data_IF_377716518295
#
_entry.id   IF_377716518295
#
_cell.length_a   1.000
_cell.length_b   1.000
_cell.length_c   1.000
_cell.angle_alpha   90.00
_cell.angle_beta   90.00
_cell.angle_gamma   90.00
#
_symmetry.space_group_name_H-M   'P 1'
#
loop_
_entity.id
_entity.type
_entity.pdbx_description
1 polymer ?
#
# COMPACT_ATOMS: atom_id res chain seq x y z
N UNK A 1 27.78 -4.00 -0.88
CA UNK A 1 26.13 -4.01 0.42
C UNK A 1 25.39 -4.71 -0.39
N UNK A 2 24.83 -5.69 -0.06
CA UNK A 2 23.41 -6.32 -0.79
C UNK A 2 22.75 -5.62 0.01
N UNK A 3 21.66 -5.16 -0.31
CA UNK A 3 20.47 -4.57 0.02
C UNK A 3 19.19 -5.55 -0.76
N UNK A 4 18.29 -5.84 -0.04
CA UNK A 4 17.10 -6.21 -0.02
C UNK A 4 15.82 -5.38 0.36
N UNK A 5 14.68 -5.32 -0.82
CA UNK A 5 13.78 -4.54 -0.67
C UNK A 5 12.64 -5.72 -0.35
N UNK A 6 11.51 -5.05 0.43
CA UNK A 6 10.12 -5.24 1.16
C UNK A 6 9.22 -4.31 0.64
N UNK A 7 7.98 -4.45 -0.18
CA UNK A 7 7.53 -3.82 -0.57
C UNK A 7 6.21 -3.77 0.57
N UNK A 8 5.36 -2.47 0.90
CA UNK A 8 5.06 -2.59 2.61
C UNK A 8 3.86 -1.54 2.66
N UNK A 9 2.69 -1.44 4.12
CA UNK A 9 1.77 -0.43 4.05
C UNK A 9 1.92 -0.23 5.67
N UNK A 10 2.50 -1.37 6.27
CA UNK A 10 2.50 -1.31 8.00
C UNK A 10 1.39 -0.92 8.46
N UNK A 11 -0.28 -1.16 8.51
CA UNK A 11 -1.41 -0.96 9.05
C UNK A 11 -2.45 -1.48 9.85
N UNK A 12 -1.44 -1.73 11.16
CA UNK A 12 -0.07 -1.70 11.95
C UNK A 12 1.06 -2.21 11.62
N UNK A 13 2.19 -1.84 11.58
CA UNK A 13 3.35 -2.68 11.93
C UNK A 13 2.93 -3.96 13.35
N UNK A 14 3.21 -5.06 12.35
CA UNK A 14 2.72 -6.57 13.22
C UNK A 14 3.81 -7.62 13.32
N UNK A 15 3.37 -8.17 14.76
CA UNK A 15 4.51 -9.70 14.30
C UNK A 15 4.33 -10.45 12.95
N UNK A 16 3.26 -10.36 12.43
CA UNK A 16 3.76 -11.15 10.77
C UNK A 16 4.64 -10.31 9.65
N UNK A 17 4.43 -9.01 9.99
CA UNK A 17 5.87 -8.25 9.81
C UNK A 17 7.21 -8.52 10.37
N UNK A 18 7.51 -8.17 11.19
CA UNK A 18 8.39 -8.99 11.74
C UNK A 18 9.00 -9.69 11.73
N UNK A 19 8.60 -11.09 11.47
CA UNK A 19 8.38 -11.75 11.23
C UNK A 19 8.79 -11.94 9.67
N UNK A 20 8.22 -11.39 8.29
CA UNK A 20 8.76 -11.32 7.15
C UNK A 20 10.41 -10.49 7.27
N UNK A 21 10.40 -9.53 7.93
CA UNK A 21 11.50 -8.55 7.58
C UNK A 21 12.66 -9.87 8.39
N UNK A 22 12.50 -10.71 9.24
CA UNK A 22 13.38 -11.08 9.78
C UNK A 22 13.60 -12.43 8.33
N UNK A 23 12.66 -13.41 7.84
CA UNK A 23 12.41 -14.00 7.08
C UNK A 23 13.61 -13.23 5.44
N UNK A 24 13.29 -12.59 5.65
CA UNK A 24 13.74 -11.88 3.94
C UNK A 24 15.22 -11.29 4.23
N UNK A 25 16.11 -10.82 5.03
CA UNK A 25 16.94 -11.21 5.70
C UNK A 25 18.00 -12.56 5.85
N UNK A 26 16.98 -13.74 6.39
CA UNK A 26 17.95 -15.07 6.31
C UNK A 26 17.56 -15.52 4.87
N UNK A 27 16.86 -15.24 3.90
CA UNK A 27 16.71 -15.47 2.60
C UNK A 27 17.57 -14.82 1.93
N UNK A 28 17.84 -13.74 1.60
CA UNK A 28 18.84 -12.95 0.89
C UNK A 28 20.32 -12.73 1.47
N UNK A 29 20.38 -13.15 2.50
CA UNK A 29 21.93 -12.56 3.52
C UNK A 29 21.87 -11.38 3.20
N UNK A 30 21.17 -10.00 3.13
CA UNK A 30 20.90 -8.76 2.84
C UNK A 30 22.00 -8.59 4.13
N UNK A 31 23.08 -7.13 3.89
CA UNK A 31 23.18 -6.48 4.69
C UNK A 31 22.63 -5.85 4.99
N UNK A 32 21.60 -4.92 4.17
CA UNK A 32 20.57 -4.13 4.75
C UNK A 32 19.08 -4.29 4.07
N UNK A 33 18.16 -3.85 4.84
CA UNK A 33 16.80 -4.40 4.28
C UNK A 33 16.25 -2.60 4.13
N UNK A 34 15.80 -2.39 2.97
CA UNK A 34 14.98 -1.33 2.55
C UNK A 34 13.20 -1.69 2.22
N UNK A 35 12.98 -0.88 3.05
CA UNK A 35 10.65 -0.61 2.81
C UNK A 35 10.75 0.58 1.98
N UNK A 36 9.93 0.13 0.80
CA UNK A 36 9.15 1.08 -0.22
C UNK A 36 7.75 0.65 0.43
N UNK A 37 7.21 1.81 1.49
CA UNK A 37 5.87 1.95 1.96
C UNK A 37 4.60 2.89 1.46
N UNK A 38 3.57 2.19 1.30
CA UNK A 38 2.86 3.47 1.26
C UNK A 38 2.56 4.64 2.07
N UNK A 39 2.31 5.45 1.68
CA UNK A 39 2.27 7.00 2.17
C UNK A 39 0.82 7.36 3.10
N UNK A 40 0.36 8.40 2.90
CA UNK A 40 -1.16 8.74 3.76
C UNK A 40 -2.24 7.73 3.76
N UNK A 41 -1.92 7.44 2.05
CA UNK A 41 -3.64 6.54 1.82
C UNK A 41 -2.86 5.29 1.11
N UNK A 42 -3.81 3.93 1.42
CA UNK A 42 -2.99 2.61 0.77
C UNK A 42 -3.67 2.50 0.01
N UNK A 43 -3.05 1.15 -0.89
CA UNK A 43 -3.86 0.37 -2.19
C UNK A 43 -5.15 -0.18 -2.26
N UNK A 44 -5.74 -0.24 -0.88
CA UNK A 44 -6.71 -0.48 -1.08
C UNK A 44 -7.88 1.01 -1.12
N UNK A 45 -7.23 1.90 -0.90
CA UNK A 45 -7.91 3.26 -0.67
C UNK A 45 -8.07 3.49 1.01
N UNK A 46 -7.91 2.85 1.67
CA UNK A 46 -8.11 3.39 3.22
C UNK A 46 -7.14 4.32 3.36
N UNK A 47 -7.59 5.10 4.29
CA UNK A 47 -6.41 5.92 4.98
C UNK A 47 -5.67 5.22 6.01
N UNK A 48 -3.95 5.21 6.23
CA UNK A 48 -3.21 4.50 6.78
C UNK A 48 -4.07 4.33 8.28
N UNK A 49 -3.64 3.75 9.47
CA UNK A 49 -4.40 3.99 10.85
C UNK A 49 -3.39 4.91 11.37
N UNK A 50 -2.10 5.24 10.83
CA UNK A 50 -0.81 5.98 11.59
C UNK A 50 -0.53 6.78 10.45
N UNK A 51 0.26 8.35 10.62
CA UNK A 51 0.76 9.07 9.42
C UNK A 51 2.16 7.62 9.90
N UNK A 52 2.26 8.19 8.06
CA UNK A 52 3.82 7.61 7.39
C UNK A 52 4.68 7.93 8.47
N UNK A 53 4.92 8.56 9.07
CA UNK A 53 5.96 9.26 10.13
C UNK A 53 6.65 8.41 11.49
N UNK A 54 5.45 7.88 11.68
CA UNK A 54 5.12 6.68 12.65
C UNK A 54 5.01 5.61 12.55
N UNK A 55 4.82 5.53 11.49
CA UNK A 55 5.15 3.83 10.89
C UNK A 55 6.60 3.80 10.06
N UNK A 56 7.27 4.81 9.97
CA UNK A 56 8.43 4.59 9.82
C UNK A 56 9.01 4.21 10.91
N UNK A 57 8.65 4.99 12.03
CA UNK A 57 8.95 4.60 13.33
C UNK A 57 9.22 3.33 13.94
N UNK A 58 8.47 2.95 13.88
CA UNK A 58 7.85 1.32 13.87
C UNK A 58 8.87 0.73 13.19
N UNK A 59 8.96 0.69 11.68
CA UNK A 59 9.31 -0.27 10.57
C UNK A 59 11.28 -0.15 10.73
N UNK A 60 11.65 0.68 11.32
CA UNK A 60 13.00 1.00 11.72
C UNK A 60 13.29 0.43 12.86
N UNK A 61 12.68 0.36 14.02
CA UNK A 61 12.91 -0.03 15.61
C UNK A 61 11.94 -1.86 14.71
N UNK A 62 11.59 -2.33 13.99
CA UNK A 62 11.50 -3.55 13.43
C UNK A 62 12.05 -4.27 12.43
N UNK A 63 13.55 -3.42 12.51
CA UNK A 63 14.94 -3.95 11.62
C UNK A 63 14.71 -3.46 10.66
N UNK A 64 13.87 -2.41 9.76
CA UNK A 64 14.07 -2.38 8.59
C UNK A 64 15.37 -0.99 8.47
N UNK A 65 16.37 -1.15 7.26
CA UNK A 65 17.21 0.21 7.70
C UNK A 65 16.96 1.57 6.68
N UNK A 66 16.47 1.55 5.95
CA UNK A 66 15.86 2.29 4.92
C UNK A 66 14.39 2.06 4.80
N UNK A 67 13.28 3.37 5.29
CA UNK A 67 11.84 3.38 4.67
C UNK A 67 12.03 4.21 3.76
N UNK A 68 11.50 4.33 2.24
CA UNK A 68 11.13 5.73 1.20
C UNK A 68 9.53 4.89 0.80
N UNK A 69 9.23 6.26 0.87
CA UNK A 69 7.89 6.47 1.01
C UNK A 69 7.50 5.81 -0.91
N UNK A 70 6.34 5.18 -0.98
CA UNK A 70 5.54 5.13 -2.34
C UNK A 70 4.50 6.16 -2.13
N UNK A 71 5.12 6.93 -3.28
CA UNK A 71 3.92 8.25 -3.74
C UNK A 71 3.20 7.50 -3.96
N UNK A 72 1.72 8.76 -3.50
CA UNK A 72 0.45 8.42 -3.69
C UNK A 72 -0.17 7.99 -5.12
N UNK A 73 0.01 8.80 -6.06
CA UNK A 73 -0.07 8.22 -7.69
C UNK A 73 0.66 7.10 -7.96
N UNK A 74 0.79 6.19 -7.40
CA UNK A 74 1.19 4.75 -7.20
C UNK A 74 0.62 3.64 -5.89
N UNK A 75 0.90 4.43 -4.78
CA UNK A 75 0.29 3.82 -3.98
C UNK A 75 -1.32 3.46 -3.66
N UNK A 76 -2.14 4.19 -4.00
CA UNK A 76 -3.14 4.23 -4.52
C UNK A 76 -4.21 3.89 -5.71
N UNK A 77 -3.41 2.73 -6.37
CA UNK A 77 -3.84 2.12 -7.40
C UNK A 77 -4.03 0.54 -7.68
N UNK A 78 -4.82 0.52 -8.40
CA UNK A 78 -4.82 -1.57 -8.79
C UNK A 78 -2.95 -1.82 -8.44
N UNK A 79 -3.37 -2.99 -8.64
CA UNK A 79 -1.95 -3.55 -8.12
C UNK A 79 -0.69 -3.77 -8.87
N UNK A 80 -0.98 -3.32 -10.33
CA UNK A 80 0.06 -3.34 -10.90
C UNK A 80 0.47 -2.16 -11.19
N UNK A 81 0.00 -0.83 -11.12
CA UNK A 81 0.67 0.29 -10.91
C UNK A 81 1.27 0.59 -9.42
N UNK A 82 0.43 0.06 -8.68
CA UNK A 82 1.42 -0.13 -7.34
C UNK A 82 2.38 -0.47 -7.64
N UNK A 83 2.57 -2.31 -7.88
CA UNK A 83 3.87 -2.87 -7.97
C UNK A 83 4.79 -1.95 -8.97
N UNK A 84 4.58 -1.88 -10.12
CA UNK A 84 5.42 -0.69 -11.12
C UNK A 84 5.89 0.04 -10.22
N UNK A 85 5.35 1.14 -9.59
CA UNK A 85 5.95 2.30 -8.52
C UNK A 85 6.75 1.75 -8.04
N UNK A 86 6.53 0.82 -6.79
CA UNK A 86 7.45 0.07 -5.91
C UNK A 86 8.79 -0.34 -6.29
N UNK A 87 8.53 -1.29 -7.47
CA UNK A 87 10.17 -2.07 -8.14
C UNK A 87 10.58 -0.66 -8.69
N UNK A 88 10.26 -0.23 -9.32
CA UNK A 88 10.98 1.24 -9.55
C UNK A 88 11.17 2.00 -9.08
N UNK A 89 11.06 1.97 -7.67
CA UNK A 89 12.09 3.02 -6.50
C UNK A 89 13.16 1.84 -5.48
N UNK A 90 12.73 0.91 -5.57
CA UNK A 90 13.90 -0.43 -5.28
C UNK A 90 14.94 -0.77 -6.05
N UNK A 91 14.77 -0.65 -7.39
CA UNK A 91 15.68 -0.66 -8.37
C UNK A 91 16.40 0.71 -8.58
N UNK A 92 16.03 1.50 -8.66
CA UNK A 92 16.36 3.12 -8.34
C UNK A 92 17.70 2.90 -7.24
N UNK A 93 17.31 2.49 -5.83
CA UNK A 93 17.98 2.37 -4.79
C UNK A 93 19.04 1.28 -4.67
N UNK A 94 18.87 0.42 -6.02
CA UNK A 94 19.99 -0.52 -6.20
C UNK A 94 20.01 -1.77 -5.00
N UNK A 95 18.59 -2.26 -4.92
CA UNK A 95 17.60 -3.62 -4.75
C UNK A 95 18.52 -4.39 -5.30
N UNK A 96 18.85 -5.57 -4.97
CA UNK A 96 19.45 -6.64 -5.61
C UNK A 96 18.27 -7.69 -5.50
N UNK A 97 17.89 -7.78 -4.30
CA UNK A 97 16.41 -9.18 -4.35
C UNK A 97 15.11 -8.41 -3.50
N UNK A 98 14.34 -8.75 -3.97
CA UNK A 98 12.99 -8.57 -3.16
C UNK A 98 12.11 -10.14 -2.70
N UNK A 99 11.67 -9.81 -1.34
CA UNK A 99 10.87 -10.36 -0.67
C UNK A 99 9.51 -10.34 -0.61
N UNK A 100 8.54 -10.91 -1.03
CA UNK A 100 7.13 -10.64 -0.65
C UNK A 100 6.12 -11.83 0.02
N UNK A 101 5.08 -11.63 0.59
CA UNK A 101 4.71 -12.62 1.12
C UNK A 101 3.61 -13.31 0.28
N UNK A 102 3.85 -14.41 0.12
CA UNK A 102 2.39 -14.82 -0.87
C UNK A 102 2.02 -16.17 -0.04
N UNK A 103 0.82 -16.36 -0.79
CA UNK A 103 -0.17 -17.94 -0.17
C UNK A 103 0.36 -19.11 -1.26
N UNK A 104 1.22 -19.00 -1.99
CA UNK A 104 1.74 -19.94 -2.63
C UNK A 104 3.19 -20.49 -1.75
N UNK A 105 3.82 -19.14 -1.30
CA UNK A 105 5.16 -19.91 -0.84
C UNK A 105 6.29 -20.12 -2.06
N UNK A 106 5.95 -20.40 -3.38
CA UNK A 106 6.88 -20.97 -4.81
C UNK A 106 6.98 -19.85 -5.27
N UNK A 107 8.53 -19.28 -5.31
CA UNK A 107 8.53 -18.11 -6.43
C UNK A 107 8.76 -18.91 -7.71
N UNK A 108 8.98 -19.59 -8.34
CA UNK A 108 8.92 -20.80 -9.39
C UNK A 108 7.46 -20.34 -9.72
N UNK A 109 6.33 -20.83 -8.91
CA UNK A 109 4.96 -20.85 -9.54
C UNK A 109 4.90 -19.40 -10.03
N UNK A 110 5.29 -18.48 -9.62
CA UNK A 110 5.20 -17.05 -10.34
C UNK A 110 5.32 -17.03 -11.58
N UNK A 111 6.89 -17.64 -12.17
CA UNK A 111 7.45 -17.37 -13.19
C UNK A 111 6.73 -17.95 -14.15
N UNK A 112 6.87 -19.28 -13.54
CA UNK A 112 5.67 -20.46 -14.65
C UNK A 112 4.34 -19.71 -15.21
N UNK A 113 3.57 -19.39 -14.35
CA UNK A 113 2.48 -18.20 -14.31
C UNK A 113 2.71 -17.25 -15.32
N UNK A 114 3.44 -16.61 -15.27
CA UNK A 114 3.83 -15.37 -16.13
C UNK A 114 4.13 -15.71 -17.41
N UNK A 115 5.27 -17.28 -17.80
CA UNK A 115 5.59 -17.34 -18.80
C UNK A 115 4.21 -18.24 -19.30
N UNK A 116 3.45 -19.26 -19.29
CA UNK A 116 2.80 -19.63 -19.90
C UNK A 116 1.16 -18.34 -20.00
N UNK A 117 0.90 -17.35 -19.41
CA UNK A 117 0.08 -16.26 -19.86
C UNK A 117 0.85 -15.42 -20.89
N UNK A 118 2.61 -15.63 -20.81
CA UNK A 118 2.75 -14.90 -22.26
C UNK A 118 2.87 -15.91 -23.63
N UNK A 119 3.12 -17.12 -23.14
CA UNK A 119 2.93 -18.17 -24.03
C UNK A 119 1.71 -18.61 -24.82
N UNK A 120 0.54 -18.38 -23.91
CA UNK A 120 -1.11 -18.73 -24.36
C UNK A 120 -1.92 -17.25 -24.33
N UNK A 121 -1.08 -16.54 -24.25
CA UNK A 121 -1.81 -14.72 -24.55
C UNK A 121 -3.49 -14.70 -24.82
N UNK A 122 -3.17 -15.21 -26.39
CA UNK A 122 -4.37 -15.29 -27.16
C UNK A 122 -5.48 -15.91 -26.84
N UNK A 123 -5.51 -17.38 -26.63
CA UNK A 123 -6.01 -18.32 -25.61
C UNK A 123 -6.84 -17.82 -24.13
N UNK A 124 -5.72 -17.39 -23.43
CA UNK A 124 -5.96 -16.40 -22.22
C UNK A 124 -6.57 -15.49 -22.38
N UNK A 125 -6.77 -14.85 -22.99
CA UNK A 125 -7.52 -13.72 -23.22
C UNK A 125 -9.06 -13.90 -23.48
N UNK A 126 -9.57 -14.63 -24.54
CA UNK A 126 -10.50 -15.52 -25.52
C UNK A 126 -11.22 -15.65 -23.91
N UNK A 127 -10.92 -17.27 -23.08
CA UNK A 127 -10.83 -17.47 -21.64
C UNK A 127 -11.58 -16.65 -20.75
N UNK A 128 -10.56 -16.17 -20.62
CA UNK A 128 -10.88 -14.65 -19.57
C UNK A 128 -12.12 -14.04 -19.69
N UNK A 129 -12.28 -13.55 -21.11
CA UNK A 129 -13.96 -12.70 -21.46
C UNK A 129 -14.30 -13.89 -21.56
N UNK A 130 -14.85 -15.21 -22.12
CA UNK A 130 -15.80 -16.27 -21.99
C UNK A 130 -16.14 -16.13 -20.44
N UNK A 131 -14.98 -16.20 -19.65
CA UNK A 131 -15.52 -16.59 -18.02
C UNK A 131 -16.32 -15.15 -17.86
N UNK A 132 -15.30 -14.17 -17.87
CA UNK A 132 -16.64 -13.09 -17.74
C UNK A 132 -17.92 -12.74 -18.05
N UNK A 133 -17.94 -13.06 -19.73
CA UNK A 133 -19.61 -13.21 -19.73
C UNK A 133 -20.26 -14.19 -19.31
N UNK A 134 -20.05 -15.42 -18.92
CA UNK A 134 -20.52 -16.19 -18.20
C UNK A 134 -20.77 -15.62 -16.82
N UNK A 135 -20.79 -14.69 -16.44
CA UNK A 135 -20.61 -13.45 -14.91
C UNK A 135 -20.14 -13.62 -14.05
N UNK A 136 -18.87 -14.21 -14.23
CA UNK A 136 -17.59 -14.76 -13.01
C UNK A 136 -16.98 -12.91 -12.80
N UNK A 137 -16.59 -12.81 -12.05
CA UNK A 137 -15.67 -11.35 -11.89
C UNK A 137 -14.30 -11.82 -12.48
N UNK A 138 -13.49 -10.54 -12.59
CA UNK A 138 -12.40 -10.70 -13.00
C UNK A 138 -11.43 -12.01 -12.79
N UNK A 139 -11.42 -11.61 -11.34
CA UNK A 139 -10.33 -12.78 -10.62
C UNK A 139 -10.88 -13.81 -10.89
N UNK A 140 -12.03 -14.25 -10.93
CA UNK A 140 -12.51 -15.49 -10.83
C UNK A 140 -12.47 -16.34 -12.31
N UNK A 141 -12.63 -15.53 -13.17
CA UNK A 141 -12.40 -15.43 -14.84
C UNK A 141 -10.74 -16.00 -15.24
N UNK A 142 -10.11 -15.13 -14.63
CA UNK A 142 -8.48 -15.19 -14.76
C UNK A 142 -7.90 -16.55 -13.84
N UNK A 143 -8.66 -17.08 -12.88
CA UNK A 143 -8.22 -18.00 -11.75
C UNK A 143 -8.81 -19.42 -12.93
N UNK A 144 -9.69 -19.23 -13.41
CA UNK A 144 -10.49 -20.24 -14.33
C UNK A 144 -9.78 -20.54 -15.65
N UNK A 145 -9.23 -19.28 -16.38
CA UNK A 145 -9.31 -19.03 -17.61
C UNK A 145 -7.11 -19.96 -17.70
N UNK A 146 -6.79 -19.78 -16.36
CA UNK A 146 -5.47 -20.77 -15.97
C UNK A 146 -5.88 -22.00 -15.71
N UNK A 147 -6.58 -22.37 -15.15
CA UNK A 147 -7.08 -24.00 -14.72
C UNK A 147 -7.13 -24.49 -16.22
N UNK A 148 -7.65 -23.79 -17.07
CA UNK A 148 -8.00 -24.55 -18.37
C UNK A 148 -6.94 -24.44 -18.94
N UNK A 149 -5.57 -23.51 -19.12
CA UNK A 149 -4.45 -23.34 -19.89
C UNK A 149 -3.43 -24.50 -19.32
N UNK A 150 -4.06 -24.44 -17.75
CA UNK A 150 -2.85 -25.59 -17.12
C UNK A 150 -3.08 -27.19 -17.47
N UNK A 151 -1.55 -27.46 -18.37
CA UNK A 151 -1.16 -28.68 -18.55
C UNK A 151 0.18 -29.07 -17.83
N UNK A 152 -0.17 -30.15 -16.70
CA UNK A 152 0.92 -30.11 -15.87
C UNK A 152 1.83 -29.38 -14.90
N UNK A 153 1.75 -27.98 -15.67
CA UNK A 153 2.86 -27.30 -14.46
C UNK A 153 2.21 -26.03 -13.30
N UNK A 154 3.01 -26.45 -11.86
CA UNK A 154 2.32 -25.87 -11.05
C UNK A 154 2.96 -24.42 -11.58
N UNK A 155 1.37 -23.47 -10.74
CA UNK A 155 0.95 -22.53 -11.36
C UNK A 155 0.46 -21.57 -9.79
N UNK A 156 0.51 -20.33 -9.96
CA UNK A 156 -0.07 -19.84 -8.62
C UNK A 156 -2.11 -19.59 -8.58
N UNK A 157 -2.18 -19.87 -7.25
CA UNK A 157 -3.73 -19.27 -7.13
C UNK A 157 -4.29 -17.67 -7.16
N UNK A 158 -4.42 -17.57 -8.87
CA UNK A 158 -4.72 -16.08 -8.95
C UNK A 158 -6.32 -15.46 -8.04
N UNK A 159 -7.18 -16.39 -7.29
CA UNK A 159 -7.84 -15.50 -6.47
C UNK A 159 -7.60 -15.10 -5.30
N UNK A 160 -5.96 -15.58 -4.52
CA UNK A 160 -5.46 -14.55 -3.47
C UNK A 160 -5.20 -13.70 -4.00
N UNK A 161 -4.86 -12.29 -2.62
CA UNK A 161 -4.46 -11.32 -2.86
C UNK A 161 -3.07 -10.87 -2.75
N UNK A 162 -2.37 -12.14 -2.34
CA UNK A 162 -1.38 -11.65 -2.20
C UNK A 162 -0.46 -12.46 -2.98
N UNK A 163 -0.73 -13.34 -3.89
CA UNK A 163 -0.50 -13.81 -4.84
C UNK A 163 -0.50 -13.00 -6.23
N UNK A 164 -1.57 -12.40 -6.19
CA UNK A 164 -1.83 -11.47 -7.56
C UNK A 164 -0.58 -10.37 -7.43
N UNK A 165 -0.46 -9.59 -6.20
CA UNK A 165 1.08 -8.94 -5.85
C UNK A 165 1.76 -9.44 -6.48
N UNK A 166 2.19 -10.60 -5.62
CA UNK A 166 3.41 -11.27 -6.13
C UNK A 166 3.49 -11.31 -7.65
N UNK A 167 2.69 -12.00 -8.37
CA UNK A 167 2.72 -12.02 -9.72
C UNK A 167 2.84 -10.50 -10.24
N UNK A 168 2.51 -9.50 -10.06
CA UNK A 168 2.87 -8.39 -10.74
C UNK A 168 4.32 -7.49 -10.30
N UNK A 169 4.26 -7.83 -9.03
CA UNK A 169 6.15 -7.47 -8.69
C UNK A 169 7.19 -8.22 -9.63
N UNK A 170 6.85 -9.34 -10.11
CA UNK A 170 7.75 -9.86 -11.11
C UNK A 170 7.30 -9.80 -12.34
N UNK A 171 5.85 -9.31 -13.06
CA UNK A 171 5.73 -8.60 -14.35
C UNK A 171 6.52 -7.37 -14.15
N UNK A 172 6.70 -6.16 -13.04
CA UNK A 172 7.12 -5.18 -13.40
C UNK A 172 8.68 -5.39 -13.05
N UNK A 173 9.31 -6.00 -12.42
CA UNK A 173 11.03 -6.49 -12.50
C UNK A 173 11.30 -6.61 -14.19
N UNK A 174 10.42 -7.73 -14.78
CA UNK A 174 10.63 -8.07 -15.91
C UNK A 174 10.18 -6.88 -16.90
N UNK A 175 9.17 -6.16 -16.76
CA UNK A 175 8.83 -4.97 -17.89
C UNK A 175 9.85 -3.55 -17.83
N UNK A 176 10.14 -3.89 -16.92
CA UNK A 176 11.42 -2.94 -16.43
C UNK A 176 12.78 -3.33 -16.75
N UNK A 177 13.10 -4.27 -17.09
CA UNK A 177 14.37 -5.18 -17.76
C UNK A 177 15.07 -4.97 -16.30
N UNK A 178 14.55 -4.83 -15.15
CA UNK A 178 15.35 -5.21 -13.73
C UNK A 178 16.16 -6.10 -13.26
N UNK A 179 17.33 -6.07 -12.44
CA UNK A 179 18.03 -6.85 -12.21
C UNK A 179 17.79 -7.68 -10.98
N UNK A 180 16.81 -7.09 -9.96
CA UNK A 180 16.56 -7.20 -8.98
C UNK A 180 15.87 -9.33 -9.50
N UNK A 181 16.15 -10.05 -8.24
CA UNK A 181 15.88 -11.31 -8.17
C UNK A 181 14.75 -11.70 -7.01
N UNK A 182 13.42 -12.10 -7.43
CA UNK A 182 12.59 -12.31 -6.44
C UNK A 182 12.34 -13.42 -5.68
N UNK A 183 12.27 -13.37 -4.55
CA UNK A 183 11.70 -14.19 -3.57
C UNK A 183 10.18 -14.42 -2.67
N UNK A 184 9.51 -15.43 -2.10
CA UNK A 184 8.39 -15.36 -1.64
C UNK A 184 8.63 -15.76 -0.38
N UNK A 185 7.74 -16.05 0.63
CA UNK A 185 7.45 -16.59 1.98
C UNK A 185 6.09 -17.07 2.10
N UNK A 186 5.54 -18.09 2.64
CA UNK A 186 4.38 -18.61 2.66
C UNK A 186 4.19 -17.38 3.84
N UNK A 187 2.83 -16.92 3.55
CA UNK A 187 2.23 -16.46 4.74
C UNK A 187 1.30 -17.57 5.56
N UNK A 188 1.53 -18.07 7.01
CA UNK A 188 1.16 -18.66 7.85
C UNK A 188 -0.29 -18.10 7.72
N UNK A 189 -1.27 -18.68 7.03
CA UNK A 189 -2.50 -18.77 7.29
C UNK A 189 -3.33 -18.69 8.04
N UNK A 190 -3.38 -17.49 8.79
CA UNK A 190 -5.44 -17.01 9.56
C UNK A 190 -6.05 -17.11 7.99
N UNK A 191 -6.49 -18.67 7.75
CA UNK A 191 -7.28 -18.64 6.82
C UNK A 191 -8.10 -17.12 7.03
N UNK A 192 -8.55 -16.97 5.83
CA UNK A 192 -8.94 -16.03 4.87
C UNK A 192 -10.46 -15.44 5.41
N UNK A 193 -10.44 -14.17 5.79
CA UNK A 193 -11.83 -13.96 6.23
C UNK A 193 -12.19 -14.11 8.00
N UNK A 194 -11.29 -15.25 8.78
CA UNK A 194 -11.59 -15.40 9.92
C UNK A 194 -11.90 -14.20 10.72
N UNK A 195 -12.79 -13.58 11.52
CA UNK A 195 -13.03 -13.00 12.65
C UNK A 195 -12.07 -12.91 14.07
N UNK A 196 -11.74 -14.30 13.75
CA UNK A 196 -11.30 -14.99 14.94
C UNK A 196 -9.69 -15.65 14.81
N UNK A 197 -8.87 -15.36 16.03
CA UNK A 197 -7.65 -15.62 16.25
C UNK A 197 -7.16 -17.31 16.20
N UNK A 198 -6.36 -17.24 15.10
CA UNK A 198 -5.87 -19.03 14.86
C UNK A 198 -4.70 -19.03 15.58
N UNK A 199 -3.94 -18.37 16.01
CA UNK A 199 -2.85 -18.32 16.29
C UNK A 199 -2.94 -17.42 17.47
N UNK A 200 -1.82 -17.38 18.57
CA UNK A 200 -2.17 -16.63 19.76
C UNK A 200 -1.40 -15.51 19.60
N UNK A 201 -0.07 -15.25 18.39
CA UNK A 201 0.42 -14.29 18.57
C UNK A 201 0.53 -13.42 17.13
N UNK A 202 0.00 -14.54 15.91
CA UNK A 202 0.16 -13.83 14.81
C UNK A 202 -2.29 -13.26 14.04
N UNK A 203 -1.77 -12.27 14.04
CA UNK A 203 -3.28 -11.74 13.47
C UNK A 203 -3.01 -10.47 12.24
N UNK A 204 -4.01 -10.71 11.39
CA UNK A 204 -4.06 -9.83 10.53
C UNK A 204 -4.30 -8.30 10.81
N UNK A 205 -3.88 -7.44 10.22
CA UNK A 205 -3.30 -6.08 10.07
C UNK A 205 -5.06 -5.63 10.09
N UNK A 206 -5.81 -6.28 9.30
CA UNK A 206 -7.37 -5.73 9.96
C UNK A 206 -8.23 -6.64 10.55
N UNK A 207 -8.07 -7.79 11.29
CA UNK A 207 -8.18 -8.15 12.71
C UNK A 207 -7.96 -7.06 13.90
N UNK A 208 -6.49 -6.33 13.53
CA UNK A 208 -6.02 -5.77 14.91
C UNK A 208 -6.52 -4.48 14.60
N UNK A 209 -7.05 -3.81 13.76
CA UNK A 209 -7.62 -2.42 13.15
C UNK A 209 -8.84 -2.70 14.02
N UNK A 210 -9.68 -3.56 13.34
CA UNK A 210 -11.10 -4.22 14.22
C UNK A 210 -11.00 -3.93 15.71
N UNK A 211 -10.29 -4.35 16.30
CA UNK A 211 -9.88 -4.77 17.90
C UNK A 211 -9.63 -3.19 18.31
N UNK A 212 -8.91 -2.17 17.54
CA UNK A 212 -8.76 -1.00 18.16
C UNK A 212 -9.56 -0.15 17.89
N UNK A 213 -10.99 -0.41 17.18
CA UNK A 213 -11.84 0.02 17.02
C UNK A 213 -13.49 -0.21 17.73
N UNK A 214 -12.70 -0.93 18.54
CA UNK A 214 -14.14 -1.91 19.40
C UNK A 214 -14.04 -1.19 20.51
N UNK A 215 -15.73 -0.88 21.20
CA UNK A 215 -15.72 -0.29 22.30
C UNK A 215 -15.13 -0.10 23.76
N UNK A 216 -14.14 -0.79 23.63
CA UNK A 216 -13.38 -0.99 24.91
C UNK A 216 -12.56 -0.52 24.88
N UNK A 217 -12.11 0.63 23.70
CA UNK A 217 -11.03 1.91 23.99
C UNK A 217 -9.56 1.10 24.06
N UNK A 218 -9.26 -0.02 24.52
CA UNK A 218 -8.14 -0.69 25.17
C UNK A 218 -7.32 -1.29 24.14
N UNK A 219 -6.01 -0.75 24.22
CA UNK A 219 -4.59 -1.54 23.26
C UNK A 219 -4.39 -3.05 23.89
N UNK A 220 -4.80 -3.29 25.09
CA UNK A 220 -4.00 -4.52 25.66
C UNK A 220 -4.26 -5.35 25.02
N UNK A 221 -5.96 -5.43 24.00
CA UNK A 221 -6.13 -6.68 23.14
C UNK A 221 -5.45 -6.79 22.03
N UNK A 222 -4.34 -5.82 21.76
CA UNK A 222 -3.45 -6.20 20.57
C UNK A 222 -2.52 -6.52 20.92
N UNK A 223 -1.74 -6.50 22.32
CA UNK A 223 -0.40 -6.72 22.84
C UNK A 223 -0.15 -8.04 21.89
N UNK A 224 -0.73 -9.02 22.45
CA UNK A 224 -0.23 -10.48 21.34
C UNK A 224 0.46 -10.34 20.51
N UNK A 225 -0.21 -9.57 19.33
CA UNK A 225 -0.19 -9.61 18.02
C UNK A 225 0.51 -8.47 17.49
N UNK A 226 1.49 -7.40 18.51
CA UNK A 226 2.18 -6.57 17.74
C UNK A 226 3.57 -6.65 18.80
N UNK A 227 4.84 -5.98 18.16
CA UNK A 227 6.10 -5.83 18.40
C UNK A 227 5.64 -4.57 19.60
N UNK A 228 6.17 -4.93 20.89
CA UNK A 228 6.30 -3.69 22.06
C UNK A 228 6.27 -2.09 21.34
N UNK A 229 7.24 -1.90 20.81
CA UNK A 229 7.49 -0.74 20.33
C UNK A 229 6.40 -0.33 19.50
N UNK A 230 5.49 -0.73 18.48
CA UNK A 230 4.41 -0.73 17.96
C UNK A 230 3.52 -0.17 18.84
N UNK A 231 2.74 -1.37 19.61
CA UNK A 231 2.06 -0.71 21.12
C UNK A 231 2.40 0.88 21.67
N UNK A 232 3.52 0.74 21.99
CA UNK A 232 3.93 1.80 22.63
C UNK A 232 4.07 3.49 21.71
N UNK A 233 4.38 3.57 20.18
CA UNK A 233 3.11 4.00 18.89
C UNK A 233 2.78 4.57 18.50
N UNK A 234 1.58 3.06 19.19
CA UNK A 234 0.26 3.64 18.86
C UNK A 234 -0.80 4.43 19.84
N UNK A 235 0.18 3.88 21.08
CA UNK A 235 -0.94 4.98 21.98
C UNK A 235 -0.33 6.19 22.35
N UNK A 236 1.13 6.32 21.86
CA UNK A 236 1.36 7.88 22.04
C UNK A 236 0.83 8.51 20.78
N UNK A 237 0.38 7.70 19.87
CA UNK A 237 -0.19 8.63 18.92
C UNK A 237 -1.77 8.95 19.12
N UNK A 238 -2.18 8.13 19.47
CA UNK A 238 -3.78 8.58 19.96
C UNK A 238 -3.80 9.46 21.07
N UNK A 239 -2.80 9.41 22.04
CA UNK A 239 -2.80 10.57 23.34
C UNK A 239 -1.88 11.96 22.39
N UNK A 240 -1.43 11.91 21.66
CA UNK A 240 -1.16 13.72 20.66
C UNK A 240 -1.87 13.76 19.92
N UNK A 241 -2.85 13.06 19.41
CA UNK A 241 -3.54 13.53 18.15
C UNK A 241 -4.98 12.96 18.14
N UNK A 242 -5.39 12.17 19.17
CA UNK A 242 -6.70 11.79 20.37
C UNK A 242 -7.65 11.37 18.43
N UNK A 243 -6.69 10.61 18.12
CA UNK A 243 -7.75 9.88 16.90
C UNK A 243 -6.74 8.84 16.75
N UNK A 244 -7.12 7.77 15.83
CA UNK A 244 -6.60 6.89 14.78
C UNK A 244 -7.88 7.22 13.43
N UNK A 245 -6.59 6.99 12.45
CA UNK A 245 -7.33 7.52 11.33
C UNK A 245 -8.40 5.90 10.43
N UNK A 246 -9.35 6.51 10.50
CA UNK A 246 -10.22 5.23 9.86
C UNK A 246 -11.05 6.17 8.80
N UNK A 247 -11.82 5.38 8.01
CA UNK A 247 -12.60 6.01 6.71
C UNK A 247 -13.79 7.06 7.62
N UNK A 248 -14.20 6.26 8.83
CA UNK A 248 -15.78 6.86 9.57
C UNK A 248 -15.04 9.03 9.81
N UNK A 249 -13.99 8.87 10.65
CA UNK A 249 -13.15 10.22 10.38
C UNK A 249 -13.32 11.06 9.43
N UNK A 250 -13.15 10.53 8.23
CA UNK A 250 -13.40 11.02 6.74
C UNK A 250 -14.75 11.19 6.65
N UNK A 251 -15.72 10.37 6.60
CA UNK A 251 -17.09 11.10 6.14
C UNK A 251 -17.34 12.04 5.81
N UNK A 252 -17.67 12.67 7.07
CA UNK A 252 -18.00 14.29 7.10
C UNK A 252 -17.84 15.00 5.68
N UNK A 253 -15.74 15.11 6.01
CA UNK A 253 -15.38 15.83 4.44
C UNK A 253 -15.63 15.54 3.20
N UNK A 254 -15.73 13.86 3.16
CA UNK A 254 -16.25 13.24 1.91
C UNK A 254 -17.38 13.86 1.63
N UNK A 255 -18.49 13.22 2.60
CA UNK A 255 -20.08 13.80 2.26
C UNK A 255 -20.28 15.33 2.20
N UNK A 256 -19.16 16.23 2.34
CA UNK A 256 -19.69 17.96 2.09
C UNK A 256 -18.94 17.69 0.80
N UNK A 257 -18.10 17.13 0.12
CA UNK A 257 -17.38 17.41 -0.70
C UNK A 257 -18.58 16.96 -1.66
N UNK A 258 -19.17 15.52 -1.90
CA UNK A 258 -20.33 14.89 -2.72
C UNK A 258 -21.64 15.86 -2.54
N UNK A 259 -21.74 16.25 -1.47
CA UNK A 259 -23.12 17.26 -1.39
C UNK A 259 -22.74 18.80 -2.24
N UNK A 260 -21.56 19.02 -2.73
CA UNK A 260 -20.83 20.07 -3.53
C UNK A 260 -20.73 19.75 -4.74
N UNK A 261 -20.44 18.78 -4.94
CA UNK A 261 -20.03 18.92 -6.51
C UNK A 261 -21.10 18.30 -7.47
N UNK A 262 -20.82 18.60 -8.51
CA UNK A 262 -21.79 18.24 -10.03
C UNK A 262 -21.92 16.80 -10.46
N UNK A 263 -22.70 16.53 -11.24
CA UNK A 263 -22.00 14.68 -11.71
C UNK A 263 -20.94 15.40 -12.60
N UNK A 264 -20.94 16.36 -13.63
CA UNK A 264 -19.55 16.99 -14.11
C UNK A 264 -18.33 16.44 -13.75
N UNK A 265 -18.34 17.47 -12.16
CA UNK A 265 -17.50 17.66 -11.67
C UNK A 265 -16.90 15.67 -11.36
N UNK A 266 -17.58 15.35 -10.46
CA UNK A 266 -17.03 13.75 -10.33
C UNK A 266 -17.04 13.09 -11.47
N UNK A 267 -17.32 13.46 -12.87
CA UNK A 267 -16.80 12.44 -14.08
C UNK A 267 -15.01 12.71 -14.42
N UNK A 268 -14.51 14.10 -14.30
CA UNK A 268 -13.60 13.91 -14.03
C UNK A 268 -12.29 13.65 -12.85
N UNK A 269 -13.05 13.26 -11.82
CA UNK A 269 -12.20 12.24 -10.88
C UNK A 269 -11.67 10.93 -11.45
N UNK A 270 -10.20 10.83 -10.84
CA UNK A 270 -9.47 9.84 -11.57
C UNK A 270 -10.49 8.36 -11.05
N UNK A 271 -10.41 7.29 -11.99
CA UNK A 271 -11.35 6.14 -11.69
C UNK A 271 -12.64 6.22 -11.27
N UNK A 272 -13.44 7.16 -11.65
CA UNK A 272 -14.82 7.35 -11.61
C UNK A 272 -15.27 7.29 -13.13
N UNK A 273 -15.78 6.29 -13.84
CA UNK A 273 -16.24 6.09 -15.01
C UNK A 273 -17.79 6.08 -14.89
N UNK A 274 -17.85 6.15 -16.53
CA UNK A 274 -19.44 6.49 -16.76
C UNK A 274 -20.46 5.74 -16.45
N UNK A 275 -21.48 6.53 -15.40
CA UNK A 275 -22.57 6.39 -15.02
C UNK A 275 -22.48 5.98 -13.49
N UNK A 276 -20.64 5.64 -13.00
CA UNK A 276 -21.05 5.95 -11.37
C UNK A 276 -20.60 7.05 -10.75
N UNK A 277 -21.01 8.09 -11.45
CA UNK A 277 -21.19 9.69 -10.77
C UNK A 277 -22.36 9.71 -10.22
N UNK A 278 -23.84 9.54 -11.05
CA UNK A 278 -24.71 8.99 -10.82
C UNK A 278 -25.38 8.25 -9.68
N UNK A 279 -24.56 7.29 -9.60
CA UNK A 279 -24.97 6.08 -8.79
C UNK A 279 -24.43 6.95 -7.25
N UNK A 280 -23.16 7.14 -7.35
CA UNK A 280 -22.69 8.05 -6.23
C UNK A 280 -23.60 9.31 -5.73
N UNK A 281 -24.02 10.38 -6.07
CA UNK A 281 -24.56 11.44 -5.66
C UNK A 281 -26.15 10.72 -5.25
N UNK A 282 -26.94 9.74 -6.08
CA UNK A 282 -27.90 8.77 -5.59
C UNK A 282 -27.91 8.46 -4.03
N UNK A 283 -26.58 7.72 -3.52
CA UNK A 283 -26.28 6.97 -2.40
C UNK A 283 -26.11 8.03 -0.98
N UNK A 284 -25.58 9.00 -1.64
CA UNK A 284 -24.85 9.76 -0.24
C UNK A 284 -25.61 10.55 0.24
N UNK A 285 -27.02 11.03 -0.12
CA UNK A 285 -28.16 11.80 0.62
C UNK A 285 -28.51 10.36 1.89
N UNK A 286 -28.91 9.77 1.45
CA UNK A 286 -29.11 8.42 2.55
C UNK A 286 -28.77 7.46 3.26
N UNK A 287 -27.30 8.26 3.20
CA UNK A 287 -26.15 7.62 4.21
C UNK A 287 -25.43 8.12 5.44
N UNK A 288 -25.59 7.76 6.32
CA UNK A 288 -24.86 8.19 7.38
C UNK A 288 -23.70 7.78 7.94
N UNK A 289 -22.77 6.64 7.50
CA UNK A 289 -21.81 6.36 7.96
C UNK A 289 -20.65 6.08 6.38
N UNK A 290 -19.71 6.26 6.23
CA UNK A 290 -18.76 5.32 5.46
C UNK A 290 -19.49 4.12 5.25
N UNK A 291 -19.23 3.01 6.19
CA UNK A 291 -19.55 1.24 5.87
C UNK A 291 -21.15 1.52 5.31
N UNK A 292 -21.99 2.22 5.39
CA UNK A 292 -23.38 1.94 5.01
C UNK A 292 -23.27 2.97 3.70
N UNK A 293 -22.54 3.73 3.45
CA UNK A 293 -22.20 4.27 1.88
C UNK A 293 -21.56 3.26 0.81
N UNK A 294 -20.37 2.91 1.74
CA UNK A 294 -19.97 1.33 0.91
C UNK A 294 -20.74 0.58 0.29
N UNK A 295 -21.57 0.31 1.47
CA UNK A 295 -22.78 -0.67 0.81
C UNK A 295 -23.77 -0.58 -0.05
N UNK A 296 -24.29 0.59 0.00
CA UNK A 296 -25.21 0.96 -0.53
C UNK A 296 -24.83 1.47 -2.08
N UNK A 297 -23.24 1.64 -2.59
CA UNK A 297 -22.22 1.46 -3.43
C UNK A 297 -22.00 0.59 -4.27
N UNK A 298 -21.89 -0.42 -2.95
CA UNK A 298 -21.45 -2.04 -3.96
C UNK A 298 -22.58 -2.59 -4.88
N UNK A 299 -22.07 -2.81 -5.85
CA UNK A 299 -22.89 -3.96 -6.62
C UNK A 299 -21.65 -4.88 -7.59
N UNK A 300 -22.73 -5.90 -8.70
CA UNK A 300 -21.46 -6.82 -8.70
C UNK A 300 -20.06 -6.90 -9.88
N UNK A 301 -20.75 -5.38 -10.94
CA UNK A 301 -19.07 -4.86 -10.79
C UNK A 301 -18.49 -3.97 -10.44
N UNK A 302 -18.76 -3.50 -9.60
CA UNK A 302 -17.30 -2.80 -8.28
C UNK A 302 -17.12 -3.87 -7.44
N UNK A 303 -15.31 -4.21 -7.51
CA UNK A 303 -15.42 -4.14 -6.35
C UNK A 303 -15.43 -3.45 -4.87
N UNK A 304 -14.92 -3.95 -3.73
CA UNK A 304 -15.14 -3.12 -2.29
C UNK A 304 -13.58 -1.84 -2.31
N UNK A 305 -12.60 -2.67 -2.54
CA UNK A 305 -11.76 -1.69 -2.58
C UNK A 305 -11.17 -1.19 -4.36
N UNK A 306 -11.73 -1.24 -5.32
CA UNK A 306 -12.12 -0.14 -6.49
C UNK A 306 -12.62 0.49 -6.02
N UNK A 307 -14.08 0.73 -5.29
CA UNK A 307 -14.90 1.87 -4.41
C UNK A 307 -13.95 2.72 -3.85
N UNK A 308 -13.66 1.65 -3.14
CA UNK A 308 -13.03 2.76 -1.65
C UNK A 308 -11.82 3.50 -2.35
N UNK A 309 -10.53 2.66 -3.39
CA UNK A 309 -10.11 3.73 -3.97
C UNK A 309 -10.70 5.11 -4.84
N UNK A 310 -11.61 4.77 -5.43
CA UNK A 310 -12.49 5.79 -6.09
C UNK A 310 -13.13 7.01 -4.90
N UNK A 311 -13.10 6.25 -3.92
CA UNK A 311 -13.53 7.29 -2.28
C UNK A 311 -12.60 8.50 -2.39
N UNK A 312 -11.11 7.48 -1.99
CA UNK A 312 -10.01 8.18 -1.82
C UNK A 312 -9.83 9.20 -2.76
N UNK A 313 -9.49 9.09 -4.45
CA UNK A 313 -9.66 10.34 -5.21
C UNK A 313 -10.72 11.33 -5.06
N UNK A 314 -11.65 10.97 -4.65
CA UNK A 314 -12.88 12.09 -4.65
C UNK A 314 -12.39 12.79 -3.24
N UNK A 315 -12.08 12.09 -2.02
CA UNK A 315 -11.76 12.77 -0.77
C UNK A 315 -10.37 13.77 -0.90
N UNK A 316 -9.61 13.13 -2.31
CA UNK A 316 -8.27 14.12 -2.21
C UNK A 316 -8.63 15.38 -3.65
N UNK A 317 -9.90 14.96 -4.43
CA UNK A 317 -10.10 15.52 -5.70
C UNK A 317 -9.00 15.47 -6.43
N UNK A 318 -8.41 14.38 -6.74
CA UNK A 318 -7.72 13.90 -7.76
C UNK A 318 -8.10 13.53 -9.06
N UNK A 319 -7.56 14.42 -10.07
CA UNK A 319 -8.70 14.60 -11.33
C UNK A 319 -7.74 13.86 -12.09
N UNK A 320 -8.55 13.45 -13.46
CA UNK A 320 -7.76 12.16 -14.37
C UNK A 320 -7.08 13.24 -15.38
N UNK A 321 -6.76 14.30 -15.27
CA UNK A 321 -6.08 14.86 -15.94
C UNK A 321 -4.30 15.55 -14.70
N UNK A 322 -4.44 15.36 -13.59
CA UNK A 322 -3.59 15.46 -12.66
C UNK A 322 -2.67 13.99 -12.85
N UNK A 323 -3.61 13.11 -13.05
CA UNK A 323 -3.03 11.81 -12.87
C UNK A 323 -2.06 11.57 -14.52
N UNK A 324 -2.72 11.65 -15.65
CA UNK A 324 -2.32 12.04 -16.88
C UNK A 324 -1.21 12.87 -16.89
N UNK A 325 -0.96 14.04 -16.38
CA UNK A 325 0.59 14.61 -16.39
C UNK A 325 1.16 14.19 -15.33
N UNK A 326 0.87 13.56 -14.00
CA UNK A 326 2.10 12.73 -13.71
C UNK A 326 2.66 11.42 -14.18
N UNK A 327 2.09 11.27 -15.23
CA UNK A 327 3.10 10.55 -16.35
C UNK A 327 3.12 8.96 -15.43
N UNK A 328 2.21 8.59 -14.59
CA UNK A 328 2.78 7.38 -13.88
C UNK A 328 2.40 5.99 -14.44
N UNK A 329 2.52 5.58 -15.82
CA UNK A 329 3.03 4.48 -16.34
C UNK A 329 3.98 3.71 -16.40
N UNK A 330 4.86 5.14 -16.35
CA UNK A 330 6.94 4.75 -16.40
C UNK A 330 7.70 4.19 -15.13
N UNK A 331 7.39 5.20 -14.49
CA UNK A 331 8.64 5.39 -13.04
C UNK A 331 8.17 6.28 -12.05
N UNK A 332 9.10 5.95 -11.24
CA UNK A 332 8.75 6.57 -10.16
C UNK A 332 9.53 8.05 -10.36
N UNK A 333 9.23 9.52 -9.99
CA UNK A 333 10.28 10.18 -10.11
C UNK A 333 11.16 10.54 -9.30
N UNK A 334 10.64 10.54 -8.10
CA UNK A 334 11.85 10.67 -7.05
C UNK A 334 12.11 9.40 -5.98
N UNK A 335 12.67 9.34 -4.57
CA UNK A 335 12.96 8.43 -3.92
C UNK A 335 13.01 9.47 -2.51
N UNK A 336 11.42 9.79 -2.35
CA UNK A 336 11.40 10.46 -0.80
C UNK A 336 11.69 9.70 0.50
N UNK A 337 12.82 9.91 1.21
CA UNK A 337 13.33 9.13 2.37
C UNK A 337 12.41 9.78 3.37
N UNK A 338 12.22 8.57 3.85
CA UNK A 338 11.25 8.51 5.18
C UNK A 338 12.03 8.54 6.68
N UNK A 339 12.65 7.78 6.33
CA UNK A 339 13.98 7.51 7.64
C UNK A 339 14.73 5.93 7.08
N UNK A 340 15.92 6.31 8.40
CA UNK A 340 16.88 5.37 7.72
C UNK A 340 17.30 4.99 9.45
N UNK A 341 18.03 3.83 9.79
CA UNK A 341 19.22 3.45 10.80
C UNK A 341 20.27 3.82 10.37
N UNK A 342 21.55 3.09 11.32
CA UNK A 342 22.98 4.17 10.52
C UNK A 342 23.21 3.32 10.24
N UNK A 343 22.95 2.07 9.50
CA UNK A 343 23.42 1.05 8.52
C UNK A 343 22.67 1.37 6.71
N UNK A 344 21.22 2.07 7.15
CA UNK A 344 20.55 2.50 6.14
C UNK A 344 21.18 3.96 5.61
N UNK A 345 22.00 4.89 6.52
CA UNK A 345 22.32 5.92 6.69
C UNK A 345 23.56 6.09 5.58
N UNK A 346 24.34 4.20 6.30
CA UNK A 346 26.23 4.62 5.46
C UNK A 346 25.33 4.19 4.07
N UNK A 347 24.78 3.30 4.11
CA UNK A 347 23.98 2.56 2.47
C UNK A 347 23.96 4.05 1.52
N UNK A 348 23.06 4.78 1.97
CA UNK A 348 22.51 5.97 1.48
C UNK A 348 23.84 6.80 0.61
N UNK A 349 24.92 6.91 2.30
CA UNK A 349 26.08 7.63 1.58
C UNK A 349 26.89 7.37 0.17
N UNK A 350 26.98 6.13 0.34
CA UNK A 350 27.90 5.41 -0.92
C UNK A 350 27.53 5.04 -2.06
N UNK A 351 25.82 5.02 -1.54
CA UNK A 351 24.90 5.11 -3.43
C UNK A 351 24.67 5.95 -3.93
N UNK A 352 24.14 7.13 -2.88
CA UNK A 352 23.54 8.46 -3.28
C UNK A 352 24.05 9.01 -4.68
N UNK A 353 25.19 9.16 -4.84
CA UNK A 353 25.98 9.92 -6.33
C UNK A 353 25.42 8.59 -8.21
N UNK A 354 25.23 7.68 -7.61
CA UNK A 354 24.96 6.23 -8.62
C UNK A 354 22.93 6.00 -8.45
N UNK A 355 22.34 7.08 -7.72
CA UNK A 355 20.85 7.09 -7.50
C UNK A 355 20.43 7.26 -9.50
N UNK A 356 19.59 6.85 -10.32
CA UNK A 356 19.13 6.68 -11.12
C UNK A 356 17.65 8.02 -10.54
N UNK A 357 17.05 8.29 -10.11
CA UNK A 357 16.38 8.95 -9.41
C UNK A 357 17.06 9.94 -8.06
N UNK A 358 16.08 11.66 -9.01
CA UNK A 358 16.44 12.55 -7.06
C UNK A 358 15.91 11.99 -6.06
N UNK A 359 17.30 11.87 -4.90
CA UNK A 359 16.73 11.38 -3.22
C UNK A 359 16.53 12.48 -2.62
N UNK A 360 14.65 12.88 -2.04
CA UNK A 360 14.13 13.68 -1.40
C UNK A 360 14.52 13.88 0.04
N UNK A 361 15.10 14.15 0.98
CA UNK A 361 14.99 14.06 2.56
C UNK A 361 13.76 15.59 3.07
N UNK A 362 13.52 16.04 2.37
CA UNK A 362 12.54 16.90 2.31
C UNK A 362 12.02 17.05 0.82
N UNK A 363 10.72 18.03 0.93
CA UNK A 363 10.04 18.22 -0.25
C UNK A 363 9.48 19.49 -0.64
N UNK A 364 10.13 20.34 0.06
CA UNK A 364 10.16 21.81 0.33
C UNK A 364 10.56 22.21 -0.90
N UNK A 365 11.82 21.83 -1.38
CA UNK A 365 12.24 22.89 -2.61
C UNK A 365 11.91 21.61 -4.06
N UNK A 366 11.09 20.60 -4.11
CA UNK A 366 11.45 20.10 -5.18
C UNK A 366 9.40 20.15 -5.27
N UNK A 367 9.76 19.82 -6.85
CA UNK A 367 8.77 20.53 -8.14
C UNK A 367 8.32 19.54 -8.89
N UNK A 368 6.82 18.65 -9.00
CA UNK A 368 7.04 17.63 -9.46
C UNK A 368 5.54 17.14 -9.67
N UNK A 369 4.28 17.05 -10.70
CA UNK A 369 3.12 17.17 -10.38
C UNK A 369 2.82 15.87 -9.79
N UNK A 370 3.37 14.67 -9.59
CA UNK A 370 2.86 13.63 -8.60
C UNK A 370 3.55 13.98 -7.10
N UNK A 371 4.60 15.12 -7.13
CA UNK A 371 4.62 15.16 -5.40
C UNK A 371 3.31 16.37 -5.05
N UNK A 372 3.01 17.10 -5.90
CA UNK A 372 1.51 18.23 -5.72
C UNK A 372 0.33 17.08 -5.75
N UNK A 373 0.30 16.06 -6.15
CA UNK A 373 -1.50 15.03 -5.75
C UNK A 373 -0.65 14.68 -4.60
N UNK A 374 0.43 14.36 -4.31
CA UNK A 374 1.06 13.76 -2.49
C UNK A 374 0.63 14.70 -1.58
N UNK A 375 1.24 16.29 -1.89
CA UNK A 375 1.36 16.80 -0.90
C UNK A 375 -0.12 17.19 -0.32
N UNK A 376 -1.40 17.39 -1.62
CA UNK A 376 -2.66 17.22 -1.30
C UNK A 376 -3.48 16.67 -0.64
N UNK A 377 -2.54 14.99 -0.94
CA UNK A 377 -3.80 13.54 0.00
C UNK A 377 -2.69 13.74 1.04
N UNK A 378 -1.78 14.52 1.72
CA UNK A 378 -0.95 14.58 3.19
C UNK A 378 -2.00 15.15 3.77
N UNK A 379 -2.82 17.00 3.01
CA UNK A 379 -3.23 17.69 3.90
C UNK A 379 -4.65 17.67 4.00
N UNK A 380 -4.83 15.94 3.00
CA UNK A 380 -6.33 15.76 3.64
C UNK A 380 -5.96 14.39 4.41
N UNK A 381 -5.24 13.89 4.86
CA UNK A 381 -5.13 13.15 5.42
C UNK A 381 -4.81 14.08 6.90
N UNK A 382 -4.50 14.90 7.21
CA UNK A 382 -4.48 15.35 8.49
C UNK A 382 -5.67 16.68 8.69
N UNK A 383 -6.54 16.56 7.90
CA UNK A 383 -7.53 17.31 7.81
C UNK A 383 -8.75 16.95 9.11
N UNK A 384 -8.70 16.06 9.33
CA UNK A 384 -9.76 15.06 10.55
C UNK A 384 -8.82 15.53 11.53
N UNK A 385 -7.46 16.16 11.82
CA UNK A 385 -6.70 16.65 13.35
C UNK A 385 -7.77 17.99 13.66
N UNK A 386 -7.60 18.55 14.90
CA UNK A 386 -8.22 19.78 15.46
C UNK A 386 -6.77 20.53 15.15
N UNK A 387 -7.26 22.05 15.46
CA UNK A 387 -6.02 22.93 15.56
C UNK A 387 -5.80 23.20 16.88
N UNK A 388 -4.50 23.43 17.07
CA UNK A 388 -3.36 23.47 16.15
C UNK A 388 -2.85 22.51 15.66
N UNK A 389 -2.75 21.23 16.10
CA UNK A 389 -2.05 20.20 15.03
C UNK A 389 -2.30 19.75 14.22
N UNK A 390 -3.39 19.71 13.13
CA UNK A 390 -4.07 20.00 11.68
C UNK A 390 -2.66 20.63 10.92
N UNK A 391 -2.81 22.49 11.28
CA UNK A 391 -2.10 23.17 10.81
C UNK A 391 -0.48 22.76 10.57
N UNK A 392 -0.40 22.26 12.38
CA UNK A 392 1.63 21.80 12.48
C UNK A 392 1.77 20.59 11.52
N UNK A 393 0.94 19.51 11.90
CA UNK A 393 1.25 18.34 10.63
C UNK A 393 1.18 18.45 9.41
N UNK A 394 0.32 19.77 8.63
CA UNK A 394 0.67 19.94 7.29
C UNK A 394 2.05 20.51 6.71
N UNK A 395 2.19 21.22 7.65
CA UNK A 395 3.63 22.05 7.55
C UNK A 395 4.75 21.05 7.98
N UNK A 396 4.76 20.78 8.75
CA UNK A 396 6.05 19.71 9.12
C UNK A 396 5.86 18.29 8.50
N UNK A 397 4.83 18.19 7.32
CA UNK A 397 5.44 16.52 6.39
C UNK A 397 6.21 17.20 5.22
N UNK A 398 6.14 18.82 5.03
CA UNK A 398 7.09 19.43 3.57
C UNK A 398 8.45 19.68 3.97
N UNK A 399 8.85 19.55 5.33
CA UNK A 399 9.93 20.50 6.15
C UNK A 399 10.67 19.45 6.77
N UNK A 400 9.70 18.31 7.25
CA UNK A 400 10.42 16.81 7.94
C UNK A 400 11.48 16.52 7.21
N UNK A 401 12.60 16.15 7.85
CA UNK A 401 13.64 15.62 8.04
C UNK A 401 13.58 13.83 8.04
N UNK A 402 14.33 13.14 7.63
CA UNK A 402 14.39 11.77 7.30
C UNK A 402 14.22 11.27 9.02
N UNK A 403 13.58 10.35 9.55
CA UNK A 403 13.73 9.92 10.72
C UNK A 403 15.16 9.13 10.99
N UNK A 404 15.65 9.47 11.67
CA UNK A 404 17.38 8.53 12.62
C UNK A 404 16.62 7.83 13.29
N UNK A 405 17.80 6.56 13.43
CA UNK A 405 17.37 5.34 14.49
C UNK A 405 18.89 4.92 14.16
N UNK A 406 19.18 4.83 15.75
CA UNK A 406 20.66 3.87 16.27
C UNK A 406 20.15 2.35 16.06
N UNK A 407 20.00 1.45 15.48
CA UNK A 407 19.74 0.56 15.83
C UNK A 407 21.29 -0.81 16.49
N UNK A 408 22.16 -0.06 17.47
CA UNK A 408 22.69 -0.06 18.12
C UNK A 408 22.42 0.02 19.71
N UNK A 409 21.62 0.92 20.07
CA UNK A 409 21.38 1.71 21.35
C UNK A 409 19.99 1.41 21.39
N UNK A 410 18.94 1.11 20.18
CA UNK A 410 16.80 1.25 20.36
C UNK A 410 16.79 2.00 20.29
N UNK A 411 17.57 3.23 19.34
CA UNK A 411 17.19 4.84 20.50
C UNK A 411 16.93 5.67 18.93
N UNK A 412 15.56 6.93 19.04
CA UNK A 412 15.62 7.70 18.04
C UNK A 412 16.51 8.93 18.07
N UNK A 413 17.10 9.28 16.56
CA UNK A 413 18.17 10.17 17.31
C UNK A 413 17.78 11.64 16.45
#
# INVERSE_FOLDING_TARGET
MKASGIIVEYNPFHNGHAYHVQQTKKLTQSDITIAVMSGSFLQRGEPALLSKWFRTKMALAGGIDLVVELPYTFATQKAETFANGAISILDALGVSEICFGSEDGEVQNFYNTISLRQKEKDTFNQLVQQFMDAGNSYAKATSQAFSHILSDVNTVDMSQPNNILGLHYIEAILSQKSSIHAHTIERFASHYHDETFQDNHIASATSIRKQLFSENDSFTTIYPFVPNYTASFLESYKQTYHTLHCWEEYFPFFKYRLLTMSSQDLQHIYEVEEGLEHRILSKIHNTSSFLTFMEALKTKRYTWTRLQRVCTHILTNTTKEEMEKAHIEQHAPYIRLLGMSQKGQTYISKHKKNLGLPLLTHTKTFQHPVLDIERKANAVYFSVLQEPLRTKCIQKDITQHPIRYDETTNNFL
#
